data_IF_886150968873
#
_entry.id   IF_886150968873
#
_cell.length_a   1.000
_cell.length_b   1.000
_cell.length_c   1.000
_cell.angle_alpha   90.00
_cell.angle_beta   90.00
_cell.angle_gamma   90.00
#
_symmetry.space_group_name_H-M   'P 1'
#
loop_
_entity.id
_entity.type
_entity.pdbx_description
1 polymer ?
#
# COMPACT_ATOMS: atom_id res chain seq x y z
N UNK A 1 -35.19 -3.39 66.22
CA UNK A 1 -35.99 -4.21 66.38
C UNK A 1 -36.03 -4.68 65.02
N UNK A 2 -35.67 -5.88 64.40
CA UNK A 2 -35.58 -6.81 63.29
C UNK A 2 -35.91 -6.62 62.05
N UNK A 3 -35.27 -6.47 61.30
CA UNK A 3 -35.63 -6.82 59.38
C UNK A 3 -35.28 -8.63 59.24
N UNK A 4 -36.34 -9.19 58.48
CA UNK A 4 -35.85 -10.62 58.92
C UNK A 4 -35.27 -10.86 57.36
N UNK A 5 -34.05 -11.79 57.25
CA UNK A 5 -33.17 -11.79 56.23
C UNK A 5 -34.00 -12.91 55.28
N UNK A 6 -34.36 -13.26 54.24
CA UNK A 6 -35.19 -14.06 53.44
C UNK A 6 -34.07 -14.55 52.81
N UNK A 7 -33.52 -15.83 53.41
CA UNK A 7 -32.53 -16.65 52.25
C UNK A 7 -32.98 -17.88 51.28
N UNK A 8 -33.33 -17.28 50.45
CA UNK A 8 -33.60 -18.64 49.27
C UNK A 8 -32.21 -18.96 48.80
N UNK A 9 -32.80 -20.42 49.25
CA UNK A 9 -31.52 -21.14 48.49
C UNK A 9 -32.07 -21.89 47.34
N UNK A 10 -31.31 -21.75 46.28
CA UNK A 10 -31.28 -21.93 45.00
C UNK A 10 -30.42 -23.18 44.46
N UNK A 11 -30.90 -24.58 43.99
CA UNK A 11 -30.61 -25.57 43.86
C UNK A 11 -29.46 -25.70 42.88
N UNK A 12 -28.71 -26.57 43.10
CA UNK A 12 -27.17 -26.84 41.98
C UNK A 12 -27.66 -27.29 41.27
N UNK A 13 -26.92 -27.60 39.73
CA UNK A 13 -27.53 -28.04 38.72
C UNK A 13 -26.44 -29.99 39.09
N UNK A 14 -26.77 -30.90 38.37
CA UNK A 14 -25.99 -31.93 38.29
C UNK A 14 -24.88 -31.98 37.61
N UNK A 15 -24.43 -32.48 38.03
CA UNK A 15 -22.50 -32.44 37.95
C UNK A 15 -22.70 -33.32 36.08
N UNK A 16 -21.65 -32.61 35.48
CA UNK A 16 -21.60 -32.96 33.86
C UNK A 16 -20.37 -33.47 34.19
N UNK A 17 -20.14 -34.98 33.50
CA UNK A 17 -18.89 -35.74 33.55
C UNK A 17 -18.31 -35.26 33.00
N UNK A 18 -16.76 -35.28 33.70
CA UNK A 18 -15.23 -35.23 32.91
C UNK A 18 -15.28 -35.80 31.69
N UNK A 19 -15.76 -35.46 31.07
CA UNK A 19 -15.15 -35.55 29.31
C UNK A 19 -13.82 -35.54 28.96
N UNK A 20 -12.86 -36.38 28.93
CA UNK A 20 -11.57 -36.36 28.42
C UNK A 20 -11.19 -35.38 27.29
N UNK A 21 -10.31 -34.42 27.69
CA UNK A 21 -9.88 -33.42 26.75
C UNK A 21 -9.23 -34.59 25.94
N UNK A 22 -9.07 -34.89 24.95
CA UNK A 22 -8.55 -35.23 23.62
C UNK A 22 -7.54 -34.13 23.32
N UNK A 23 -6.32 -34.06 23.79
CA UNK A 23 -5.21 -33.01 23.50
C UNK A 23 -5.14 -33.67 21.67
N UNK A 24 -5.86 -32.63 20.88
CA UNK A 24 -5.69 -32.67 19.37
C UNK A 24 -4.14 -32.44 19.30
N UNK A 25 -3.26 -33.46 19.40
CA UNK A 25 -1.46 -32.98 19.06
C UNK A 25 -1.93 -32.32 17.47
N UNK A 26 -1.30 -31.24 17.80
CA UNK A 26 -1.50 -29.95 16.69
C UNK A 26 -0.04 -30.78 16.39
N UNK A 27 -0.17 -31.19 15.01
CA UNK A 27 0.88 -31.37 14.30
C UNK A 27 1.74 -30.18 13.82
N UNK A 28 2.81 -29.88 14.58
CA UNK A 28 3.66 -28.80 13.88
C UNK A 28 4.14 -29.21 12.79
N UNK A 29 4.00 -28.68 11.61
CA UNK A 29 4.22 -28.94 10.18
C UNK A 29 5.54 -28.51 10.66
N UNK A 30 6.99 -29.04 10.77
CA UNK A 30 8.27 -28.05 10.83
C UNK A 30 8.53 -27.79 9.74
N UNK A 31 7.58 -26.35 9.18
CA UNK A 31 7.91 -25.82 8.32
C UNK A 31 9.27 -25.56 7.93
N UNK A 32 10.00 -25.53 6.92
CA UNK A 32 12.00 -25.68 7.37
C UNK A 32 12.50 -24.42 7.17
N UNK A 33 13.23 -23.44 7.67
CA UNK A 33 13.45 -22.26 7.79
C UNK A 33 14.33 -22.04 6.44
N UNK A 34 13.60 -20.67 5.83
CA UNK A 34 13.66 -20.26 4.40
C UNK A 34 14.75 -19.13 4.54
N UNK A 35 16.21 -19.03 5.74
CA UNK A 35 16.53 -17.90 5.90
C UNK A 35 17.55 -18.23 4.22
N UNK A 36 17.80 -19.07 4.02
CA UNK A 36 19.03 -19.26 2.65
C UNK A 36 18.29 -19.09 1.99
N UNK A 37 17.02 -19.34 1.50
CA UNK A 37 16.36 -18.71 0.40
C UNK A 37 16.38 -17.20 -0.07
N UNK A 38 15.77 -16.59 1.31
CA UNK A 38 15.64 -15.37 1.83
C UNK A 38 17.36 -14.55 1.48
N UNK A 39 17.78 -15.30 2.10
CA UNK A 39 19.38 -14.15 1.83
C UNK A 39 19.55 -14.42 0.44
N UNK A 40 19.40 -15.29 -0.27
CA UNK A 40 19.65 -15.22 -2.11
C UNK A 40 19.00 -14.18 -2.57
N UNK A 41 17.77 -14.45 -2.28
CA UNK A 41 16.36 -13.11 -2.70
C UNK A 41 17.22 -11.75 -3.07
N UNK A 42 17.48 -11.52 -1.52
CA UNK A 42 17.93 -10.12 -1.22
C UNK A 42 19.24 -9.73 -1.76
N UNK A 43 20.67 -11.12 -1.83
CA UNK A 43 21.87 -10.73 -2.87
C UNK A 43 21.09 -10.39 -4.10
N UNK A 44 20.41 -11.57 -4.93
CA UNK A 44 19.93 -10.93 -6.55
C UNK A 44 19.16 -9.79 -6.39
N UNK A 45 18.73 -9.42 -5.60
CA UNK A 45 17.80 -7.75 -5.88
C UNK A 45 19.25 -6.87 -5.37
N UNK A 46 20.28 -6.94 -4.59
CA UNK A 46 21.59 -5.88 -4.43
C UNK A 46 22.11 -6.00 -5.49
N UNK A 47 22.02 -7.39 -6.07
CA UNK A 47 23.38 -7.55 -7.29
C UNK A 47 22.41 -7.07 -8.70
N UNK A 48 21.32 -6.54 -8.63
CA UNK A 48 20.28 -6.23 -9.41
C UNK A 48 20.14 -6.97 -10.81
N UNK A 49 20.61 -8.09 -10.89
CA UNK A 49 19.81 -9.54 -11.22
C UNK A 49 18.31 -9.40 -11.08
N UNK A 50 17.71 -9.31 -10.06
CA UNK A 50 15.62 -9.28 -9.66
C UNK A 50 15.98 -8.06 -9.54
N UNK A 51 14.82 -7.41 -9.86
CA UNK A 51 14.18 -6.20 -9.70
C UNK A 51 12.73 -6.74 -9.47
N UNK A 52 11.82 -6.28 -8.39
CA UNK A 52 10.80 -5.78 -8.03
C UNK A 52 10.04 -4.74 -8.64
N UNK A 53 9.03 -5.02 -9.79
CA UNK A 53 8.25 -3.87 -10.17
C UNK A 53 7.59 -4.05 -8.74
N UNK A 54 7.15 -2.60 -8.95
CA UNK A 54 5.92 -1.95 -7.78
C UNK A 54 4.49 -2.16 -7.85
N UNK A 55 3.97 -3.33 -8.94
CA UNK A 55 3.17 -4.07 -9.34
C UNK A 55 3.04 -5.14 -8.39
N UNK A 56 4.47 -6.13 -8.40
CA UNK A 56 4.38 -7.64 -7.82
C UNK A 56 3.72 -7.27 -6.43
N UNK A 57 2.95 -8.68 -6.47
CA UNK A 57 2.44 -9.30 -5.06
C UNK A 57 3.91 -9.69 -4.34
N UNK A 58 3.62 -8.94 -2.87
CA UNK A 58 4.36 -9.13 -1.30
C UNK A 58 4.99 -10.83 -1.59
N UNK A 59 6.12 -11.01 -1.28
CA UNK A 59 6.71 -12.28 -1.10
C UNK A 59 7.11 -12.63 0.41
N UNK A 60 6.57 -13.99 0.61
CA UNK A 60 6.22 -14.61 2.00
C UNK A 60 7.89 -15.27 2.46
N UNK A 61 8.26 -15.51 3.32
CA UNK A 61 9.56 -16.00 3.49
C UNK A 61 8.85 -16.72 4.73
N UNK A 62 8.91 -17.84 5.01
CA UNK A 62 8.77 -18.33 6.83
C UNK A 62 10.29 -18.68 7.23
N UNK A 63 10.88 -18.13 8.37
CA UNK A 63 12.10 -17.94 9.01
C UNK A 63 11.28 -18.09 10.68
N UNK A 64 12.80 -18.47 11.08
CA UNK A 64 12.30 -18.34 12.73
C UNK A 64 12.83 -16.76 12.64
N UNK A 65 12.25 -16.73 14.44
CA UNK A 65 12.92 -15.09 15.06
C UNK A 65 14.09 -14.98 15.18
N UNK A 66 15.42 -16.27 15.69
CA UNK A 66 16.56 -16.24 15.64
C UNK A 66 17.59 -15.59 14.07
N UNK A 67 16.76 -16.54 13.27
CA UNK A 67 17.18 -16.25 11.82
C UNK A 67 16.66 -15.02 11.09
N UNK A 68 15.55 -14.29 11.83
CA UNK A 68 15.37 -12.62 11.48
C UNK A 68 16.32 -11.74 12.25
N UNK A 69 16.40 -11.79 12.91
CA UNK A 69 17.75 -11.24 13.73
C UNK A 69 19.02 -11.79 12.97
N UNK A 70 19.35 -12.64 12.39
CA UNK A 70 20.56 -12.82 11.58
C UNK A 70 20.18 -11.88 10.29
N UNK A 71 19.26 -12.37 9.51
CA UNK A 71 19.11 -11.25 8.72
C UNK A 71 18.90 -9.67 8.48
N UNK A 72 19.26 -9.43 9.99
CA UNK A 72 19.32 -7.81 10.39
C UNK A 72 20.83 -7.70 9.98
N UNK A 73 21.20 -7.98 9.97
CA UNK A 73 23.11 -8.11 10.10
C UNK A 73 23.84 -8.52 8.58
N UNK A 74 22.50 -8.55 8.04
CA UNK A 74 23.25 -8.43 6.53
C UNK A 74 23.41 -8.20 5.89
N UNK A 75 24.88 -7.43 5.74
CA UNK A 75 24.87 -5.80 4.47
C UNK A 75 23.78 -5.50 3.16
N UNK A 76 23.56 -6.54 2.88
CA UNK A 76 22.74 -6.53 1.27
C UNK A 76 21.21 -6.44 1.88
N UNK A 77 20.70 -6.85 2.59
CA UNK A 77 19.71 -6.53 3.48
C UNK A 77 19.37 -5.65 3.97
N UNK A 78 20.38 -4.50 4.76
CA UNK A 78 20.66 -2.77 5.06
C UNK A 78 20.65 -2.31 3.95
N UNK A 79 21.08 -2.30 3.03
CA UNK A 79 21.54 -1.98 1.48
C UNK A 79 20.38 -1.70 0.81
N UNK A 80 19.63 -2.66 0.90
CA UNK A 80 18.24 -3.17 0.08
C UNK A 80 17.05 -1.81 0.56
N UNK A 81 17.35 -2.34 1.96
CA UNK A 81 16.18 -1.34 2.82
C UNK A 81 16.92 0.25 2.77
N UNK A 82 17.92 0.78 3.02
CA UNK A 82 18.38 1.75 2.88
C UNK A 82 17.82 2.51 1.36
N UNK A 83 18.15 1.56 0.02
CA UNK A 83 17.96 1.92 -1.04
C UNK A 83 16.49 2.14 -1.69
N UNK A 84 15.47 1.53 -0.63
CA UNK A 84 14.29 1.28 -0.63
C UNK A 84 13.90 0.30 -1.77
N UNK A 85 14.94 -0.51 -2.18
CA UNK A 85 14.78 -1.68 -3.31
C UNK A 85 13.13 -2.45 -2.87
N UNK A 86 12.88 -2.40 -1.71
CA UNK A 86 11.68 -3.05 -0.85
C UNK A 86 11.38 -2.59 0.42
N UNK A 87 10.23 -2.68 1.16
CA UNK A 87 10.17 -2.85 2.63
C UNK A 87 10.33 -4.20 3.38
N UNK A 88 9.97 -4.45 4.13
CA UNK A 88 10.33 -5.94 4.91
C UNK A 88 8.90 -5.77 6.54
N UNK A 89 8.29 -6.25 6.73
CA UNK A 89 7.70 -7.14 7.89
C UNK A 89 8.24 -7.87 8.37
N UNK A 90 8.56 -8.38 9.47
CA UNK A 90 8.10 -9.41 10.61
C UNK A 90 7.05 -10.04 11.44
N UNK A 91 6.18 -11.09 11.00
CA UNK A 91 5.35 -11.41 11.74
C UNK A 91 5.91 -12.57 12.97
N UNK A 92 5.98 -12.32 13.73
CA UNK A 92 6.61 -13.37 14.82
C UNK A 92 6.02 -14.23 15.20
N UNK A 93 4.58 -13.98 15.22
CA UNK A 93 3.46 -14.86 15.67
C UNK A 93 3.55 -15.92 14.36
N UNK A 94 3.42 -15.89 13.54
CA UNK A 94 3.54 -16.75 12.07
C UNK A 94 5.10 -16.93 11.63
N UNK A 95 6.11 -16.48 12.19
CA UNK A 95 7.58 -16.48 11.72
C UNK A 95 7.77 -16.57 10.14
N UNK A 96 6.89 -15.66 10.18
CA UNK A 96 7.24 -15.00 8.32
C UNK A 96 7.38 -13.81 8.37
N UNK A 97 8.44 -13.64 6.98
CA UNK A 97 9.22 -11.94 6.99
C UNK A 97 7.94 -12.55 5.63
N UNK A 98 7.49 -10.50 5.43
CA UNK A 98 6.63 -10.23 3.82
C UNK A 98 7.96 -9.56 3.15
N UNK A 99 8.01 -9.41 2.37
CA UNK A 99 9.18 -8.85 1.26
C UNK A 99 7.74 -8.00 0.21
N UNK A 100 7.64 -6.51 0.77
CA UNK A 100 6.91 -5.81 0.37
C UNK A 100 7.73 -5.02 -1.27
N UNK A 101 6.77 -4.82 -2.05
CA UNK A 101 7.84 -4.15 -3.62
C UNK A 101 7.93 -2.82 -3.45
N UNK A 102 8.57 -2.10 -3.35
CA UNK A 102 8.71 -0.55 -3.46
C UNK A 102 7.11 0.35 -3.53
N UNK A 103 6.66 1.02 -2.89
CA UNK A 103 5.60 2.06 -3.30
C UNK A 103 5.22 2.25 -5.00
N UNK A 104 3.73 1.99 -5.22
CA UNK A 104 3.80 2.95 -6.38
C UNK A 104 3.27 4.50 -6.53
N UNK A 105 3.18 5.21 -7.51
CA UNK A 105 2.68 6.69 -7.47
C UNK A 105 1.39 6.64 -7.16
N UNK A 106 0.81 5.79 -6.88
CA UNK A 106 -0.44 5.23 -6.71
C UNK A 106 -0.59 5.07 -5.33
N UNK A 107 0.24 4.51 -4.72
CA UNK A 107 0.08 3.95 -2.93
C UNK A 107 0.24 5.46 -2.47
N UNK A 108 1.41 5.75 -3.33
CA UNK A 108 1.92 7.05 -2.95
C UNK A 108 1.11 8.50 -2.59
N UNK A 109 -0.17 8.44 -3.65
CA UNK A 109 -1.04 9.42 -3.27
C UNK A 109 -2.09 8.86 -2.63
N UNK A 110 -2.62 7.75 -2.41
CA UNK A 110 -3.77 7.94 -1.55
C UNK A 110 -2.52 8.14 0.13
N UNK A 111 -1.52 7.56 0.63
CA UNK A 111 -0.58 7.99 1.66
C UNK A 111 -0.61 9.50 1.86
N UNK A 112 -0.18 10.04 0.44
CA UNK A 112 -0.37 11.69 0.60
C UNK A 112 -1.58 12.30 1.06
N UNK A 113 -2.63 12.13 0.35
CA UNK A 113 -3.93 12.68 1.03
C UNK A 113 -4.45 12.44 2.38
N UNK A 114 -4.47 11.34 3.06
CA UNK A 114 -4.20 11.28 4.08
C UNK A 114 -3.76 11.88 5.11
N UNK A 115 -2.23 11.71 4.74
CA UNK A 115 -1.16 12.73 5.38
C UNK A 115 -1.94 14.23 5.79
N UNK A 116 -1.73 14.51 4.24
CA UNK A 116 -2.31 16.07 4.10
C UNK A 116 -3.43 16.30 4.73
N UNK A 117 -4.68 15.63 4.92
CA UNK A 117 -5.70 15.08 5.96
C UNK A 117 -5.26 16.12 7.05
N UNK A 118 -4.75 15.09 7.63
CA UNK A 118 -4.45 14.47 9.11
C UNK A 118 -3.51 15.71 9.69
N UNK A 119 -2.59 16.66 8.98
CA UNK A 119 -1.81 17.57 9.03
C UNK A 119 -2.52 19.16 9.08
N UNK A 120 -3.96 19.21 7.85
CA UNK A 120 -4.74 20.05 8.30
C UNK A 120 -6.04 19.82 9.28
N UNK A 121 -5.99 18.92 9.51
CA UNK A 121 -7.02 18.75 11.09
C UNK A 121 -5.71 19.42 12.33
N UNK A 122 -4.79 18.90 12.47
CA UNK A 122 -3.96 19.14 13.43
C UNK A 122 -3.88 21.07 13.24
N UNK A 123 -3.38 21.48 12.14
CA UNK A 123 -3.48 23.11 12.15
C UNK A 123 -5.24 23.98 12.38
N UNK A 124 -6.05 22.74 12.10
CA UNK A 124 -7.55 23.42 12.45
C UNK A 124 -7.48 23.54 14.48
N UNK A 125 -7.11 22.85 14.86
CA UNK A 125 -6.76 22.05 16.23
C UNK A 125 -5.74 23.53 16.80
N UNK A 126 -5.36 24.37 16.04
CA UNK A 126 -4.11 25.23 17.12
C UNK A 126 -4.95 26.07 17.99
N UNK A 127 -5.77 26.15 17.88
CA UNK A 127 -6.75 27.16 19.01
C UNK A 127 -7.00 26.42 20.15
N UNK A 128 -6.43 24.67 19.91
CA UNK A 128 -6.39 24.31 21.52
C UNK A 128 -4.41 24.36 21.86
N UNK A 129 -4.16 25.30 22.85
CA UNK A 129 -2.50 25.92 22.49
C UNK A 129 -1.60 25.35 22.43
N UNK A 130 -2.02 23.74 22.38
CA UNK A 130 -1.23 22.27 22.46
C UNK A 130 -1.60 21.26 21.82
N UNK A 131 -1.55 21.26 20.59
CA UNK A 131 -2.12 20.43 19.66
C UNK A 131 -0.74 19.34 19.48
N UNK A 132 -1.16 18.24 19.90
CA UNK A 132 0.17 17.31 20.49
C UNK A 132 0.08 15.86 19.00
N UNK A 133 -0.50 16.37 17.98
CA UNK A 133 -0.86 15.18 16.70
C UNK A 133 0.27 15.04 15.76
N UNK A 134 1.04 13.71 15.76
CA UNK A 134 2.04 13.70 15.34
C UNK A 134 1.65 12.77 13.88
N UNK A 135 1.92 13.17 12.94
CA UNK A 135 1.36 12.43 11.86
C UNK A 135 3.06 11.75 10.91
N UNK A 136 3.03 10.52 10.97
CA UNK A 136 4.59 10.16 11.31
C UNK A 136 4.02 8.72 9.27
N UNK A 137 4.69 9.11 8.48
CA UNK A 137 5.01 8.27 7.25
C UNK A 137 6.31 6.92 7.59
N UNK A 138 6.32 6.08 7.82
CA UNK A 138 7.25 5.09 7.48
C UNK A 138 8.03 4.73 8.59
N UNK A 139 7.73 4.98 9.89
CA UNK A 139 8.42 4.63 11.46
C UNK A 139 7.67 3.17 11.92
N UNK A 140 9.15 2.79 12.26
CA UNK A 140 8.59 1.43 12.91
C UNK A 140 7.51 1.16 13.54
N UNK A 141 6.73 0.48 14.42
CA UNK A 141 6.54 0.45 15.73
C UNK A 141 7.24 0.03 16.80
N UNK A 142 7.24 0.77 17.79
CA UNK A 142 8.16 0.71 18.99
C UNK A 142 8.39 -0.78 19.59
N UNK A 143 7.07 -1.11 19.86
CA UNK A 143 7.11 -2.48 20.18
C UNK A 143 6.08 -3.22 20.08
N UNK A 144 5.94 -4.32 20.12
CA UNK A 144 4.77 -5.62 20.03
C UNK A 144 4.68 -6.43 21.12
N UNK A 145 3.85 -7.24 21.57
CA UNK A 145 3.58 -7.54 23.09
C UNK A 145 3.04 -8.98 22.80
N UNK A 146 2.78 -10.34 23.38
CA UNK A 146 2.55 -11.08 23.88
C UNK A 146 2.84 -12.14 22.55
N UNK A 147 2.14 -12.71 21.66
CA UNK A 147 2.22 -13.33 20.49
C UNK A 147 3.07 -12.81 19.22
N UNK A 148 2.87 -11.66 19.13
CA UNK A 148 3.42 -10.98 18.25
C UNK A 148 4.87 -10.00 18.69
N UNK A 149 5.37 -10.49 20.19
CA UNK A 149 6.65 -10.19 20.50
C UNK A 149 8.04 -10.21 19.88
N UNK A 150 8.61 -9.50 19.22
CA UNK A 150 10.02 -9.16 18.34
C UNK A 150 9.18 -8.98 16.88
N UNK A 151 8.08 -9.20 16.58
CA UNK A 151 7.29 -8.71 15.22
C UNK A 151 7.59 -7.00 14.95
N UNK A 152 8.47 -7.13 13.31
CA UNK A 152 8.73 -5.79 13.28
C UNK A 152 7.54 -5.60 11.99
N UNK A 153 7.05 -3.63 11.88
CA UNK A 153 6.44 -3.23 10.94
C UNK A 153 6.60 -2.06 11.08
N UNK A 154 6.53 -1.61 9.44
CA UNK A 154 6.10 -0.08 9.08
C UNK A 154 4.99 0.10 8.75
N UNK A 155 4.41 0.56 9.29
CA UNK A 155 3.25 1.09 8.87
C UNK A 155 3.08 2.13 7.59
N UNK A 156 2.36 2.66 6.75
CA UNK A 156 2.24 3.70 5.57
C UNK A 156 1.91 4.70 6.31
N UNK A 157 0.90 4.94 7.36
CA UNK A 157 1.14 6.55 8.05
C UNK A 157 0.29 5.82 9.47
N UNK A 158 1.23 6.14 10.20
CA UNK A 158 0.46 6.47 12.07
C UNK A 158 0.20 7.78 12.72
N UNK A 159 -1.11 7.73 12.81
CA UNK A 159 -1.59 8.92 14.01
C UNK A 159 -0.80 9.01 15.29
N UNK A 160 -0.62 9.72 15.78
CA UNK A 160 0.43 9.28 17.27
C UNK A 160 -0.27 10.53 18.39
N UNK A 161 -0.50 11.05 19.31
CA UNK A 161 -1.10 12.05 19.69
C UNK A 161 0.41 12.00 21.26
N UNK A 162 1.04 12.73 21.11
CA UNK A 162 1.79 13.15 22.39
C UNK A 162 0.95 13.72 23.61
N UNK A 163 1.22 13.05 24.62
CA UNK A 163 0.95 13.16 25.47
C UNK A 163 1.37 14.25 27.00
N UNK A 164 2.49 14.82 26.54
CA UNK A 164 3.77 15.41 27.21
C UNK A 164 4.54 15.05 28.61
N UNK A 165 4.29 13.62 28.18
CA UNK A 165 4.94 13.07 29.06
C UNK A 165 6.23 11.67 28.67
N UNK A 166 7.23 12.47 27.38
CA UNK A 166 8.13 11.34 26.69
C UNK A 166 7.77 10.29 25.82
N UNK A 167 6.60 10.29 26.13
CA UNK A 167 6.26 8.75 25.24
C UNK A 167 4.86 9.69 24.08
N UNK A 168 5.26 9.12 23.13
CA UNK A 168 4.17 9.93 21.94
C UNK A 168 3.54 8.05 21.74
N UNK A 169 2.49 8.21 21.96
CA UNK A 169 1.20 7.27 21.71
C UNK A 169 0.33 7.24 20.07
N UNK A 170 1.15 5.88 19.72
CA UNK A 170 0.62 5.84 17.98
C UNK A 170 -0.76 5.31 18.31
N UNK A 171 -2.30 5.72 17.98
CA UNK A 171 -3.67 5.74 18.33
C UNK A 171 -4.20 4.86 16.79
N UNK A 172 -3.61 5.58 15.68
CA UNK A 172 -4.38 5.18 14.65
C UNK A 172 -3.46 4.75 13.25
N UNK A 173 -4.03 3.65 13.00
CA UNK A 173 -2.26 2.85 11.79
C UNK A 173 -3.28 3.16 10.62
N UNK A 174 -2.90 3.62 9.43
CA UNK A 174 -3.54 3.27 8.15
C UNK A 174 -2.42 2.55 7.50
N UNK A 175 -2.85 1.39 6.21
CA UNK A 175 -2.16 0.59 5.53
C UNK A 175 -3.03 0.81 4.13
N UNK A 176 -2.08 0.70 3.20
CA UNK A 176 -2.48 0.96 1.78
C UNK A 176 -2.09 -0.03 1.16
N UNK A 177 -3.07 -1.26 0.39
CA UNK A 177 -2.97 -2.58 -0.70
C UNK A 177 -3.15 -1.75 -1.98
N UNK A 178 -1.99 -2.31 -3.24
CA UNK A 178 -2.20 -1.58 -3.92
C UNK A 178 -2.21 -2.81 -4.77
N UNK A 179 -1.31 -3.74 -4.85
CA UNK A 179 -0.79 -5.21 -5.32
C UNK A 179 -1.44 -6.27 -4.65
N UNK A 180 -1.26 -6.14 -2.91
CA UNK A 180 -2.06 -7.13 -1.97
C UNK A 180 -3.26 -7.07 -1.66
N UNK A 181 -3.85 -8.46 -1.78
CA UNK A 181 -5.54 -8.79 -1.76
C UNK A 181 -5.87 -8.19 -0.63
N UNK A 182 -6.84 -7.98 -0.49
CA UNK A 182 -7.37 -7.48 0.74
C UNK A 182 -7.72 -8.27 2.25
N UNK A 183 -7.50 -9.75 1.82
CA UNK A 183 -7.05 -10.67 3.01
C UNK A 183 -5.96 -10.52 3.20
N UNK A 184 -4.50 -10.43 2.80
CA UNK A 184 -3.27 -9.87 3.26
C UNK A 184 -3.14 -8.67 3.86
N UNK A 185 -3.55 -7.75 3.56
CA UNK A 185 -4.07 -6.59 4.64
C UNK A 185 -4.83 -6.78 5.75
N UNK A 186 -6.30 -7.75 5.88
CA UNK A 186 -6.93 -7.95 6.85
C UNK A 186 -5.65 -9.04 7.74
N UNK A 187 -5.02 -9.19 7.44
CA UNK A 187 -4.45 -10.69 8.83
C UNK A 187 -3.11 -9.27 9.27
N UNK A 188 -3.23 -8.42 9.11
CA UNK A 188 -2.17 -7.37 9.95
C UNK A 188 -3.14 -6.85 10.83
N UNK A 189 -4.63 -6.80 11.00
CA UNK A 189 -5.25 -6.35 11.79
C UNK A 189 -5.08 -6.88 13.23
N UNK A 190 -5.21 -8.10 13.60
CA UNK A 190 -4.88 -8.84 15.19
C UNK A 190 -3.40 -8.74 15.49
N UNK A 191 -2.18 -8.56 14.45
CA UNK A 191 -0.89 -7.66 14.71
C UNK A 191 -0.90 -6.63 14.90
N UNK A 192 -1.75 -5.32 15.16
CA UNK A 192 -1.84 -4.33 15.03
C UNK A 192 -2.33 -3.87 16.88
N UNK A 193 -3.92 -4.99 16.45
CA UNK A 193 -4.54 -4.32 18.04
C UNK A 193 -4.92 -5.64 18.28
N UNK A 194 -3.87 -6.54 18.77
CA UNK A 194 -3.28 -7.75 19.64
C UNK A 194 -2.01 -7.45 20.22
N UNK A 195 -1.08 -6.91 19.18
CA UNK A 195 0.07 -7.16 19.72
C UNK A 195 0.57 -5.99 20.03
N UNK A 196 -0.73 -4.41 20.34
CA UNK A 196 -0.19 -3.55 20.94
C UNK A 196 -1.16 -2.81 21.93
N UNK A 197 -1.03 -2.39 22.94
CA UNK A 197 -2.13 -2.11 23.98
C UNK A 197 -2.28 -0.44 23.27
N UNK A 198 -1.33 0.01 22.39
CA UNK A 198 -1.93 1.61 22.16
C UNK A 198 -2.72 1.93 20.99
N UNK A 199 -2.36 0.84 19.92
CA UNK A 199 -3.38 1.33 19.06
C UNK A 199 -4.37 0.30 19.10
N UNK A 200 -5.59 1.78 18.73
CA UNK A 200 -6.96 1.62 18.89
C UNK A 200 -7.89 1.89 17.58
N UNK A 201 -7.11 1.72 16.68
CA UNK A 201 -8.07 1.82 15.27
C UNK A 201 -6.80 1.25 13.93
N UNK A 202 -7.21 0.14 12.95
CA UNK A 202 -6.90 0.11 12.01
C UNK A 202 -7.58 0.33 10.71
N UNK A 203 -6.58 1.25 10.06
CA UNK A 203 -7.32 1.17 8.63
C UNK A 203 -6.97 0.84 7.30
N UNK A 204 -7.70 0.07 6.56
CA UNK A 204 -7.30 -1.00 5.71
C UNK A 204 -7.90 -0.18 4.36
N UNK A 205 -6.83 0.29 3.26
CA UNK A 205 -7.36 0.75 2.54
C UNK A 205 -6.62 -0.29 1.11
N UNK A 206 -7.65 -0.88 0.22
CA UNK A 206 -7.49 -1.44 -0.44
C UNK A 206 -7.93 -0.46 -2.02
N UNK A 207 -6.78 -0.21 -3.09
CA UNK A 207 -7.10 0.05 -4.09
C UNK A 207 -6.96 -0.95 -5.48
N UNK A 208 -8.26 -1.11 -5.96
CA UNK A 208 -8.59 -2.29 -6.87
C UNK A 208 -8.50 -1.93 -8.10
N UNK A 209 -7.72 -2.40 -9.21
CA UNK A 209 -7.95 -1.39 -10.90
C UNK A 209 -8.97 -2.93 -11.52
N UNK A 210 -9.55 -2.26 -12.37
CA UNK A 210 -10.56 -3.01 -13.08
C UNK A 210 -9.40 -3.85 -13.98
N UNK A 211 -9.74 -4.84 -14.22
CA UNK A 211 -9.48 -5.97 -15.53
C UNK A 211 -8.42 -5.19 -16.53
N UNK A 212 -7.68 -5.45 -16.50
CA UNK A 212 -6.59 -4.90 -17.74
C UNK A 212 -6.72 -5.39 -19.31
N UNK A 213 -7.66 -6.83 -19.03
CA UNK A 213 -7.72 -7.16 -20.58
C UNK A 213 -8.80 -6.53 -21.53
N UNK A 214 -8.63 -6.08 -22.45
CA UNK A 214 -9.91 -5.57 -22.67
C UNK A 214 -11.31 -6.09 -23.17
N UNK A 215 -12.26 -5.29 -22.50
CA UNK A 215 -13.71 -5.98 -22.20
C UNK A 215 -14.19 -6.06 -23.62
N UNK A 216 -14.41 -7.01 -24.41
CA UNK A 216 -14.89 -7.52 -25.69
C UNK A 216 -15.44 -6.57 -26.75
N UNK A 217 -14.02 -6.04 -27.54
CA UNK A 217 -14.30 -4.72 -28.24
C UNK A 217 -15.77 -4.83 -28.64
N UNK A 218 -16.54 -5.83 -28.89
CA UNK A 218 -18.18 -5.56 -29.51
C UNK A 218 -18.78 -5.16 -28.64
N UNK A 219 -18.70 -5.20 -26.58
CA UNK A 219 -19.11 -4.55 -26.03
C UNK A 219 -18.94 -3.05 -26.06
N UNK A 220 -17.93 -2.96 -26.20
CA UNK A 220 -17.32 -1.30 -26.37
C UNK A 220 -17.72 -0.49 -27.37
N UNK A 221 -17.61 -0.89 -28.20
CA UNK A 221 -18.61 -0.15 -29.97
C UNK A 221 -19.75 0.13 -29.73
N UNK A 222 -20.66 -0.49 -28.75
CA UNK A 222 -22.13 0.17 -28.68
C UNK A 222 -21.86 0.75 -27.84
N UNK A 223 -20.67 1.19 -26.97
CA UNK A 223 -21.13 2.72 -25.47
C UNK A 223 -20.29 4.02 -26.58
N UNK A 224 -19.34 3.45 -27.20
CA UNK A 224 -19.06 4.87 -28.22
C UNK A 224 -19.16 4.87 -29.51
N UNK A 225 -20.61 5.37 -29.73
CA UNK A 225 -20.73 6.32 -31.07
C UNK A 225 -21.21 7.73 -30.15
N UNK A 226 -20.16 8.61 -30.22
CA UNK A 226 -20.77 9.87 -29.90
C UNK A 226 -20.68 10.63 -31.32
N UNK A 227 -21.91 10.89 -32.22
CA UNK A 227 -22.11 10.81 -33.34
C UNK A 227 -23.34 11.62 -33.88
N UNK A 228 -24.20 12.14 -32.37
CA UNK A 228 -25.78 12.27 -32.68
C UNK A 228 -25.81 13.21 -31.37
N UNK A 229 -25.33 14.35 -30.67
CA UNK A 229 -25.15 15.25 -30.19
C UNK A 229 -25.14 16.13 -30.22
N UNK A 230 -25.71 17.29 -31.71
CA UNK A 230 -25.94 18.71 -31.67
C UNK A 230 -26.35 19.41 -30.89
N UNK A 231 -26.05 20.10 -30.58
CA UNK A 231 -27.02 21.52 -29.91
C UNK A 231 -27.88 21.44 -28.45
N UNK A 232 -27.19 21.47 -27.46
CA UNK A 232 -27.96 22.44 -26.59
C UNK A 232 -26.57 22.51 -25.46
N UNK A 233 -26.04 23.93 -25.46
CA UNK A 233 -25.13 24.26 -24.40
C UNK A 233 -26.34 25.30 -23.61
N UNK A 234 -26.01 25.08 -22.21
CA UNK A 234 -26.20 26.21 -21.27
C UNK A 234 -25.38 27.01 -21.16
N UNK A 235 -25.59 28.32 -21.34
CA UNK A 235 -24.43 29.32 -20.69
C UNK A 235 -24.24 29.03 -18.96
N UNK A 236 -23.35 28.30 -18.72
CA UNK A 236 -22.48 28.21 -17.64
C UNK A 236 -21.80 29.52 -16.95
N UNK A 237 -22.47 30.18 -15.80
CA UNK A 237 -21.35 31.59 -15.83
C UNK A 237 -19.70 31.18 -15.17
N UNK A 238 -19.23 31.85 -16.00
CA UNK A 238 -17.62 32.17 -15.42
C UNK A 238 -17.15 32.25 -14.02
N UNK A 239 -16.99 31.09 -13.43
CA UNK A 239 -16.50 31.22 -12.01
C UNK A 239 -14.83 31.82 -12.15
N UNK A 240 -14.93 32.56 -10.77
CA UNK A 240 -13.51 34.02 -11.13
C UNK A 240 -12.32 33.20 -10.82
N UNK A 241 -11.20 33.59 -11.80
CA UNK A 241 -9.76 33.24 -11.69
C UNK A 241 -9.39 33.25 -10.14
N UNK A 242 -9.49 32.21 -9.44
CA UNK A 242 -8.72 31.69 -8.29
C UNK A 242 -7.06 31.48 -8.40
N UNK A 243 -5.70 32.87 -7.85
CA UNK A 243 -4.79 32.17 -8.38
C UNK A 243 -4.05 31.02 -7.53
N UNK A 244 -3.80 30.23 -8.44
CA UNK A 244 -3.17 28.32 -8.24
C UNK A 244 -2.29 28.78 -7.52
N UNK A 245 -2.02 28.76 -5.68
CA UNK A 245 -1.28 28.93 -4.98
C UNK A 245 -0.64 27.46 -5.13
N UNK A 246 1.10 27.90 -4.84
CA UNK A 246 1.38 26.85 -4.73
C UNK A 246 1.24 25.58 -3.88
N UNK A 247 1.05 24.23 -5.17
CA UNK A 247 1.02 22.95 -4.57
C UNK A 247 2.03 22.64 -3.54
N UNK A 248 2.38 22.28 -2.91
CA UNK A 248 3.31 21.49 -1.97
C UNK A 248 3.95 20.13 -2.98
N UNK A 249 5.30 20.51 -3.78
CA UNK A 249 5.71 19.64 -3.98
C UNK A 249 6.29 18.90 -2.71
N UNK A 250 5.74 18.10 -1.98
CA UNK A 250 6.26 16.96 -1.09
C UNK A 250 7.91 16.94 -1.51
N UNK A 251 9.01 17.79 -0.61
CA UNK A 251 10.00 17.59 -0.89
C UNK A 251 10.49 16.17 -0.24
N UNK A 252 10.34 14.74 -0.91
CA UNK A 252 10.69 13.60 -0.47
C UNK A 252 12.20 14.12 -0.47
N UNK A 253 12.74 14.24 0.78
CA UNK A 253 14.34 14.54 1.25
C UNK A 253 15.21 13.62 0.70
N UNK A 254 15.87 13.68 -0.68
CA UNK A 254 17.04 12.87 -1.24
C UNK A 254 17.57 13.25 -1.23
N UNK A 255 17.92 14.57 0.19
CA UNK A 255 18.94 14.99 0.75
C UNK A 255 19.93 14.42 1.48
N UNK A 256 20.35 13.28 0.99
CA UNK A 256 21.33 12.20 1.94
C UNK A 256 21.63 11.39 1.32
N UNK A 257 22.10 11.80 -0.68
CA UNK A 257 22.75 10.81 -1.26
C UNK A 257 23.71 11.58 -2.28
N UNK A 258 25.21 12.70 -1.56
CA UNK A 258 26.03 12.69 -2.48
C UNK A 258 27.24 12.95 -1.73
N UNK A 259 27.99 12.24 -2.04
CA UNK A 259 29.81 12.26 -2.02
C UNK A 259 30.30 10.63 -1.96
N UNK A 260 30.07 10.49 -3.51
CA UNK A 260 31.51 8.97 -3.96
C UNK A 260 32.36 10.01 -4.46
N UNK A 261 33.18 9.24 -4.79
CA UNK A 261 34.70 9.65 -5.40
C UNK A 261 34.40 9.17 -6.94
N UNK A 262 34.63 10.17 -7.86
CA UNK A 262 34.55 9.90 -9.01
C UNK A 262 35.41 9.04 -9.84
N UNK A 263 34.50 8.21 -10.37
CA UNK A 263 35.59 6.87 -11.48
C UNK A 263 36.52 7.72 -12.44
N UNK A 264 37.57 6.82 -12.55
CA UNK A 264 38.24 6.91 -13.74
C UNK A 264 37.73 6.98 -14.92
N UNK A 265 38.16 7.90 -15.47
CA UNK A 265 37.98 8.18 -17.11
C UNK A 265 38.84 7.02 -17.71
N UNK A 266 37.75 6.45 -18.62
CA UNK A 266 38.23 5.59 -19.93
C UNK A 266 38.43 5.87 -21.13
N UNK A 267 39.63 5.59 -21.67
CA UNK A 267 40.26 6.06 -22.93
C UNK A 267 39.09 5.61 -24.59
N UNK A 268 38.42 6.25 -25.47
CA UNK A 268 37.88 5.66 -26.73
C UNK A 268 39.01 4.86 -26.64
N UNK A 269 38.00 3.44 -27.70
CA UNK A 269 37.94 2.63 -28.49
C UNK A 269 38.60 3.37 -29.97
N UNK A 270 39.51 2.75 -30.56
CA UNK A 270 40.39 3.12 -31.76
C UNK A 270 39.51 2.32 -33.15
N UNK A 271 38.84 3.40 -34.29
CA UNK A 271 38.80 2.93 -35.38
C UNK A 271 38.68 1.21 -35.92
N UNK A 272 37.34 1.14 -36.36
CA UNK A 272 37.37 -0.44 -37.41
C UNK A 272 36.46 -0.41 -38.13
N UNK A 273 36.88 -1.11 -39.45
CA UNK A 273 36.48 -0.69 -40.74
C UNK A 273 34.61 -1.13 -40.80
N UNK A 274 34.59 -0.54 -42.17
CA UNK A 274 33.26 -0.75 -42.28
C UNK A 274 32.75 -1.92 -42.93
N UNK A 275 31.85 -2.37 -41.89
CA UNK A 275 30.71 -3.71 -42.35
C UNK A 275 29.76 -3.11 -43.55
N UNK A 276 29.17 -3.72 -44.16
CA UNK A 276 28.20 -3.66 -44.82
C UNK A 276 26.91 -4.17 -43.94
N UNK A 277 26.13 -2.70 -43.21
CA UNK A 277 24.77 -3.20 -42.64
C UNK A 277 23.89 -3.94 -43.57
N UNK A 278 22.97 -5.02 -43.25
CA UNK A 278 21.97 -5.60 -43.68
C UNK A 278 20.57 -4.80 -43.40
N UNK A 279 19.70 -4.68 -44.78
CA UNK A 279 18.80 -4.61 -44.34
C UNK A 279 17.78 -3.92 -43.81
N UNK A 280 18.06 -2.69 -43.03
CA UNK A 280 17.33 -2.19 -41.74
C UNK A 280 15.80 -2.23 -41.49
N UNK A 281 15.38 -3.23 -40.67
CA UNK A 281 13.61 -3.52 -40.78
C UNK A 281 12.84 -2.26 -40.26
N UNK A 282 12.11 -2.01 -40.84
CA UNK A 282 11.10 -0.74 -40.59
C UNK A 282 11.40 -0.47 -38.97
N UNK A 283 11.91 0.55 -38.65
CA UNK A 283 11.80 1.25 -37.19
C UNK A 283 10.51 1.57 -36.14
N UNK A 284 10.01 0.10 -35.65
CA UNK A 284 8.61 -0.06 -35.29
C UNK A 284 8.88 1.47 -33.92
N UNK A 285 8.32 2.77 -34.75
CA UNK A 285 8.64 3.46 -33.49
C UNK A 285 8.35 3.60 -31.98
N UNK A 286 9.00 3.72 -31.34
CA UNK A 286 8.84 3.42 -29.75
C UNK A 286 7.33 4.74 -29.34
N UNK A 287 6.01 4.13 -28.65
CA UNK A 287 5.02 4.97 -28.23
C UNK A 287 5.59 6.31 -27.61
N UNK A 288 5.27 7.17 -27.96
CA UNK A 288 5.46 8.74 -27.29
C UNK A 288 4.61 8.40 -25.97
N UNK A 289 5.27 9.22 -24.66
CA UNK A 289 4.74 9.38 -23.42
C UNK A 289 3.10 10.35 -23.89
N UNK A 290 3.01 11.13 -25.41
CA UNK A 290 1.62 11.79 -25.34
C UNK A 290 0.70 11.31 -26.27
N UNK A 291 0.89 9.80 -26.01
CA UNK A 291 -0.34 8.85 -26.72
C UNK A 291 -1.26 8.41 -25.18
N UNK A 292 -0.85 8.68 -24.08
CA UNK A 292 -1.31 8.16 -22.97
C UNK A 292 -2.96 9.53 -22.88
N UNK A 293 -3.71 8.99 -22.69
CA UNK A 293 -5.25 9.48 -22.33
C UNK A 293 -5.61 8.82 -21.28
N UNK A 294 -6.38 9.53 -20.40
CA UNK A 294 -7.31 9.29 -19.08
C UNK A 294 -8.94 9.16 -19.62
N UNK A 295 -9.13 8.14 -19.26
CA UNK A 295 -10.87 8.33 -19.27
C UNK A 295 -11.43 8.78 -18.32
N UNK A 296 -11.76 10.29 -18.18
CA UNK A 296 -12.69 11.13 -17.41
C UNK A 296 -13.86 10.24 -16.74
N UNK A 297 -14.68 9.61 -17.20
CA UNK A 297 -15.57 8.74 -16.58
C UNK A 297 -15.26 7.72 -15.35
N UNK A 298 -14.03 6.83 -16.33
CA UNK A 298 -13.99 5.54 -15.38
C UNK A 298 -12.55 5.85 -14.66
N UNK A 299 -11.79 6.55 -14.89
CA UNK A 299 -10.42 6.79 -14.32
C UNK A 299 -9.59 5.69 -14.98
N UNK A 300 -9.81 5.22 -16.03
CA UNK A 300 -9.00 4.56 -16.20
C UNK A 300 -7.59 4.87 -17.42
N UNK A 301 -6.74 4.58 -17.78
CA UNK A 301 -5.65 5.39 -18.31
C UNK A 301 -5.11 4.35 -19.35
N UNK A 302 -5.37 4.82 -20.49
CA UNK A 302 -5.28 3.74 -22.22
C UNK A 302 -3.77 4.73 -22.72
N UNK A 303 -3.01 3.52 -23.35
CA UNK A 303 -1.89 3.99 -24.52
C UNK A 303 -2.28 3.16 -25.57
N UNK A 304 -2.77 4.19 -26.71
CA UNK A 304 -3.49 4.11 -27.83
C UNK A 304 -4.85 3.32 -27.43
N UNK A 305 -5.04 1.42 -27.97
CA UNK A 305 -5.49 0.84 -27.54
C UNK A 305 -5.60 -0.12 -26.55
N UNK A 306 -4.17 -0.13 -25.89
CA UNK A 306 -4.08 -1.05 -24.30
C UNK A 306 -4.38 -0.42 -23.10
N UNK A 307 -5.19 -0.65 -22.53
CA UNK A 307 -4.82 -0.27 -20.69
C UNK A 307 -4.07 -0.76 -20.18
N UNK A 308 -3.06 1.00 -19.73
CA UNK A 308 -2.04 0.81 -19.00
C UNK A 308 -2.97 0.32 -16.95
N UNK A 309 -3.96 1.42 -16.87
CA UNK A 309 -4.03 1.49 -15.79
C UNK A 309 -5.67 1.39 -15.77
N UNK A 310 -6.30 0.22 -14.88
CA UNK A 310 -7.68 -0.54 -15.13
C UNK A 310 -8.33 0.98 -14.15
N UNK A 311 -9.78 1.22 -14.55
CA UNK A 311 -10.86 1.61 -13.97
C UNK A 311 -10.65 1.21 -11.90
N UNK A 312 -10.66 2.58 -11.45
CA UNK A 312 -10.23 2.28 -9.65
C UNK A 312 -11.47 2.33 -9.07
N UNK A 313 -11.06 1.45 -7.85
CA UNK A 313 -12.35 1.00 -6.93
C UNK A 313 -11.40 1.59 -5.58
N UNK A 314 -11.90 2.35 -4.21
CA UNK A 314 -11.49 2.36 -3.69
C UNK A 314 -12.14 1.60 -2.69
N UNK A 315 -11.49 0.87 -1.90
CA UNK A 315 -12.19 -0.36 -0.44
C UNK A 315 -11.46 0.03 1.08
N UNK A 316 -12.76 0.62 1.36
CA UNK A 316 -12.27 1.42 3.14
C UNK A 316 -12.37 0.55 4.05
N UNK A 317 -12.03 -0.20 4.87
CA UNK A 317 -12.67 -0.54 6.38
C UNK A 317 -11.85 0.14 7.11
N UNK A 318 -12.30 -0.18 8.69
CA UNK A 318 -12.19 0.23 9.85
C UNK A 318 -12.50 -0.59 10.74
N UNK A 319 -11.26 -0.82 11.21
CA UNK A 319 -11.38 -1.92 12.32
C UNK A 319 -10.73 -1.41 13.57
N UNK A 320 -11.74 -1.98 15.00
CA UNK A 320 -11.36 -1.23 16.23
C UNK A 320 -11.03 -1.91 16.81
N UNK A 321 -10.50 -1.93 18.65
CA UNK A 321 -10.58 -2.85 19.39
C UNK A 321 -11.47 -2.56 20.29
N UNK A 322 -12.02 -3.98 20.66
CA UNK A 322 -13.23 -3.85 21.78
C UNK A 322 -12.83 -3.92 23.06
N UNK A 323 -14.37 -3.80 24.35
CA UNK A 323 -13.37 -4.13 25.68
C UNK A 323 -12.59 -4.47 25.88
N UNK A 324 -12.73 -6.20 24.99
CA UNK A 324 -11.84 -7.38 25.36
C UNK A 324 -10.30 -7.24 25.14
N UNK A 325 -9.97 -6.11 24.12
CA UNK A 325 -9.03 -6.45 23.48
C UNK A 325 -9.01 -6.61 21.99
N UNK A 326 -10.13 -7.44 21.79
CA UNK A 326 -10.28 -8.09 20.27
C UNK A 326 -10.42 -7.09 19.34
N UNK A 327 -9.93 -7.30 18.16
CA UNK A 327 -10.38 -6.47 17.05
C UNK A 327 -12.06 -7.02 16.43
N UNK A 328 -12.54 -5.94 15.89
CA UNK A 328 -13.75 -5.76 15.35
C UNK A 328 -13.71 -5.14 14.01
N UNK A 329 -14.58 -5.33 13.18
CA UNK A 329 -14.55 -4.45 11.89
C UNK A 329 -16.05 -3.15 12.23
N UNK A 330 -15.56 -2.41 12.30
CA UNK A 330 -16.90 -1.19 12.92
C UNK A 330 -16.76 -0.56 11.36
N UNK A 331 -16.46 -0.53 10.23
CA UNK A 331 -16.75 -0.03 8.87
C UNK A 331 -15.88 -0.43 7.99
N UNK A 332 -17.22 -0.35 6.54
CA UNK A 332 -16.33 -0.87 5.72
C UNK A 332 -17.35 -0.41 4.50
N UNK A 333 -16.49 -0.15 3.24
CA UNK A 333 -17.28 0.63 2.15
C UNK A 333 -16.53 0.42 1.21
N UNK A 334 -17.11 0.64 0.07
CA UNK A 334 -16.72 0.46 -1.55
C UNK A 334 -16.96 1.98 -2.55
N UNK A 335 -15.90 2.82 -2.49
CA UNK A 335 -15.97 3.83 -3.15
C UNK A 335 -15.87 3.84 -4.76
N UNK A 336 -16.32 4.16 -5.82
CA UNK A 336 -15.61 3.77 -7.31
C UNK A 336 -15.25 5.06 -7.81
N UNK A 337 -14.40 5.33 -8.32
CA UNK A 337 -13.75 6.46 -9.10
C UNK A 337 -14.92 7.53 -9.30
N UNK A 338 -14.51 8.65 -8.58
CA UNK A 338 -15.49 10.34 -8.85
C UNK A 338 -16.28 9.90 -8.16
N UNK A 339 -17.05 8.70 -7.58
CA UNK A 339 -17.86 8.21 -6.34
C UNK A 339 -17.64 9.02 -5.25
N UNK A 340 -19.10 9.67 -4.63
CA UNK A 340 -18.47 10.16 -3.46
C UNK A 340 -19.21 8.63 -2.31
N UNK A 341 -18.52 8.55 -1.16
CA UNK A 341 -18.92 7.77 -0.06
C UNK A 341 -20.42 8.23 -0.39
N UNK A 342 -20.96 7.22 0.36
CA UNK A 342 -22.78 7.08 1.18
C UNK A 342 -22.41 7.87 2.24
N UNK A 343 -21.82 7.41 3.23
CA UNK A 343 -21.29 8.30 4.36
C UNK A 343 -19.87 8.80 4.73
N UNK A 344 -19.68 9.69 5.55
CA UNK A 344 -18.42 10.33 5.99
C UNK A 344 -17.42 8.58 6.25
N UNK A 345 -16.33 8.73 5.85
CA UNK A 345 -15.11 7.37 6.28
C UNK A 345 -14.57 8.14 7.82
N UNK A 346 -15.11 6.91 8.80
CA UNK A 346 -14.15 7.34 10.24
C UNK A 346 -12.31 7.68 9.54
N UNK A 347 -11.86 8.04 10.31
CA UNK A 347 -10.57 8.27 9.71
C UNK A 347 -9.70 8.09 11.07
N UNK A 348 -9.70 9.18 12.63
CA UNK A 348 -9.13 8.86 14.07
C UNK A 348 -9.92 10.16 14.65
N UNK A 349 -9.61 9.13 16.29
CA UNK A 349 -10.19 9.94 17.20
C UNK A 349 -9.16 10.92 17.98
N UNK A 350 -9.62 12.23 18.35
CA UNK A 350 -9.51 12.80 18.87
C UNK A 350 -9.31 12.69 20.66
N UNK A 351 -8.64 12.36 21.45
CA UNK A 351 -8.84 11.99 22.52
C UNK A 351 -9.04 13.11 23.80
N UNK A 352 -10.25 12.65 24.32
CA UNK A 352 -10.62 13.50 25.29
C UNK A 352 -9.99 14.85 25.89
N UNK A 353 -8.62 14.30 26.60
CA UNK A 353 -7.44 14.84 26.99
C UNK A 353 -6.82 16.77 26.06
N UNK A 354 -7.14 16.08 24.88
CA UNK A 354 -6.81 17.14 23.51
C UNK A 354 -8.33 18.11 23.50
N UNK A 355 -9.51 17.84 23.35
CA UNK A 355 -10.81 18.43 23.43
C UNK A 355 -11.21 18.01 24.58
N UNK A 356 -12.69 18.71 25.44
CA UNK A 356 -13.62 18.15 26.13
C UNK A 356 -14.29 17.13 25.44
N UNK A 357 -14.84 16.03 25.89
CA UNK A 357 -15.69 14.84 25.60
C UNK A 357 -15.03 13.94 24.08
N UNK A 358 -13.59 14.45 23.37
CA UNK A 358 -13.39 13.83 22.38
C UNK A 358 -13.57 14.13 21.50
N UNK A 359 -13.04 13.97 19.96
CA UNK A 359 -14.10 14.12 18.81
C UNK A 359 -13.57 13.26 17.65
N UNK A 360 -14.35 12.75 17.09
CA UNK A 360 -14.30 11.77 15.44
C UNK A 360 -13.94 12.69 14.36
N UNK A 361 -12.63 12.67 13.93
CA UNK A 361 -12.46 13.06 12.46
C UNK A 361 -12.60 11.90 11.65
N UNK A 362 -13.51 12.46 10.89
CA UNK A 362 -14.03 11.57 9.79
C UNK A 362 -13.29 11.95 8.20
N UNK A 363 -13.96 11.56 6.94
CA UNK A 363 -13.23 11.86 5.67
C UNK A 363 -14.50 12.16 5.09
N UNK A 364 -14.57 13.40 4.71
CA UNK A 364 -16.30 14.42 4.24
C UNK A 364 -16.30 13.81 2.88
N UNK A 365 -17.35 13.24 2.01
CA UNK A 365 -17.15 12.94 0.53
C UNK A 365 -16.90 14.07 -0.06
N UNK A 366 -16.75 15.12 -0.13
CA UNK A 366 -16.03 16.58 -0.92
C UNK A 366 -14.78 16.20 -0.83
N UNK A 367 -13.68 15.62 0.31
CA UNK A 367 -12.59 15.12 0.15
C UNK A 367 -12.39 14.15 -0.12
N UNK A 368 -13.56 13.12 -0.74
CA UNK A 368 -12.80 11.97 -1.53
C UNK A 368 -13.25 12.37 -3.17
N UNK A 369 -13.88 12.97 -3.53
CA UNK A 369 -14.02 14.21 -4.60
C UNK A 369 -12.56 15.23 -4.87
N UNK A 370 -12.04 15.41 -3.89
CA UNK A 370 -10.81 15.88 -4.36
C UNK A 370 -9.56 15.18 -4.21
N UNK A 371 -9.77 14.24 -3.51
CA UNK A 371 -8.72 13.03 -3.76
C UNK A 371 -8.69 12.38 -5.16
N UNK A 372 -9.72 11.98 -5.43
CA UNK A 372 -9.89 11.46 -6.99
C UNK A 372 -8.98 12.40 -7.88
N UNK A 373 -10.02 13.80 -7.94
CA UNK A 373 -9.07 14.49 -9.09
C UNK A 373 -8.12 14.87 -8.70
N UNK A 374 -7.45 14.98 -7.45
CA UNK A 374 -6.01 15.73 -7.03
C UNK A 374 -4.60 14.75 -7.20
N UNK A 375 -5.23 14.12 -6.15
CA UNK A 375 -4.06 13.21 -5.50
C UNK A 375 -4.13 12.09 -6.37
N UNK A 376 -4.94 11.18 -6.73
CA UNK A 376 -5.21 9.74 -7.53
C UNK A 376 -5.43 10.02 -9.09
N UNK A 377 -5.56 11.29 -9.58
CA UNK A 377 -5.13 11.49 -11.23
C UNK A 377 -4.34 11.54 -11.12
N UNK A 378 -3.05 12.00 -10.12
CA UNK A 378 -1.46 12.55 -10.68
C UNK A 378 -0.97 11.13 -10.59
N UNK A 379 -1.34 10.51 -9.30
CA UNK A 379 -0.62 9.46 -9.08
C UNK A 379 -0.56 8.08 -10.16
N UNK A 380 -2.28 8.03 -10.27
CA UNK A 380 -2.20 7.10 -11.38
C UNK A 380 -1.42 7.09 -13.01
N UNK A 381 -1.27 8.76 -13.16
CA UNK A 381 -0.84 9.28 -14.61
C UNK A 381 1.13 8.78 -14.38
N UNK A 382 1.03 9.51 -12.99
CA UNK A 382 2.93 8.71 -13.35
C UNK A 382 3.13 7.26 -12.94
N UNK A 383 2.12 6.86 -12.34
CA UNK A 383 2.16 5.19 -12.51
C UNK A 383 2.11 4.75 -13.93
N UNK A 384 0.83 5.12 -14.35
CA UNK A 384 0.76 4.70 -15.79
C UNK A 384 2.20 4.79 -17.22
N UNK A 385 2.87 6.63 -16.82
CA UNK A 385 4.02 6.66 -17.34
C UNK A 385 5.21 5.40 -17.51
N UNK A 386 5.58 5.39 -16.40
CA UNK A 386 6.55 4.67 -15.63
C UNK A 386 6.55 3.25 -16.16
N UNK A 387 4.96 2.45 -16.32
CA UNK A 387 4.76 1.64 -16.70
C UNK A 387 5.17 1.59 -18.62
N UNK A 388 4.73 1.99 -18.67
CA UNK A 388 5.24 2.63 -20.01
C UNK A 388 6.81 2.56 -20.43
N UNK A 389 7.20 3.22 -19.43
CA UNK A 389 8.94 3.43 -19.53
C UNK A 389 9.62 2.00 -19.52
N UNK A 390 8.79 1.15 -18.11
CA UNK A 390 9.42 0.14 -18.44
C UNK A 390 9.11 -1.22 -19.19
N UNK A 391 8.27 -0.85 -19.71
CA UNK A 391 7.68 -2.13 -20.69
C UNK A 391 8.98 -1.40 -21.88
N UNK A 392 8.87 -0.42 -22.44
CA UNK A 392 9.91 -0.16 -23.59
C UNK A 392 11.17 -0.48 -23.24
N UNK A 393 11.71 -0.28 -21.90
CA UNK A 393 13.44 -0.73 -21.53
C UNK A 393 13.72 -1.28 -22.14
N UNK A 394 15.39 -1.75 -22.51
CA UNK A 394 15.94 -2.58 -23.62
C UNK A 394 15.77 -3.97 -22.54
N UNK A 395 15.97 -4.07 -20.97
CA UNK A 395 15.98 -5.35 -20.23
C UNK A 395 14.30 -6.13 -20.16
N UNK A 396 13.36 -5.11 -20.48
CA UNK A 396 11.73 -5.75 -20.78
C UNK A 396 11.56 -6.51 -22.50
N UNK A 397 12.43 -5.71 -23.29
CA UNK A 397 12.71 -6.48 -24.32
C UNK A 397 13.12 -7.87 -24.52
N UNK A 398 14.34 -7.48 -23.84
CA UNK A 398 15.42 -8.95 -23.86
C UNK A 398 15.02 -9.81 -23.44
N UNK A 399 14.03 -9.74 -22.07
CA UNK A 399 13.12 -10.76 -21.51
C UNK A 399 12.13 -11.46 -22.39
N UNK A 400 11.21 -10.56 -22.93
CA UNK A 400 10.57 -10.81 -23.83
C UNK A 400 11.20 -11.06 -25.15
N UNK A 401 12.29 -11.22 -25.74
CA UNK A 401 13.07 -11.99 -26.94
C UNK A 401 13.12 -13.47 -26.61
N UNK A 402 13.57 -13.82 -24.92
CA UNK A 402 13.97 -14.87 -24.47
C UNK A 402 12.62 -15.76 -24.47
N UNK A 403 11.99 -15.44 -23.83
CA UNK A 403 10.43 -15.75 -23.84
C UNK A 403 9.90 -16.26 -25.19
N UNK A 404 9.70 -15.66 -26.32
CA UNK A 404 9.29 -15.81 -27.48
C UNK A 404 10.38 -16.59 -28.54
N UNK A 405 11.73 -16.90 -27.99
CA UNK A 405 12.49 -18.08 -28.30
C UNK A 405 11.60 -19.02 -29.36
N UNK A 406 11.84 -20.08 -29.88
CA UNK A 406 11.46 -21.13 -30.04
C UNK A 406 11.68 -22.05 -28.94
N UNK A 407 12.88 -22.03 -28.59
CA UNK A 407 13.26 -22.82 -27.68
C UNK A 407 12.89 -22.77 -26.77
N UNK A 408 12.45 -21.60 -25.98
CA UNK A 408 11.69 -21.37 -24.66
C UNK A 408 10.01 -21.85 -24.79
N UNK A 409 9.42 -21.85 -25.93
CA UNK A 409 8.32 -22.64 -26.39
C UNK A 409 8.39 -23.93 -26.29
N UNK A 410 9.40 -24.70 -26.82
CA UNK A 410 9.69 -26.41 -26.68
C UNK A 410 10.22 -26.45 -25.25
N UNK A 411 10.46 -25.96 -24.39
CA UNK A 411 10.75 -26.28 -23.16
C UNK A 411 9.16 -25.81 -22.27
N UNK A 412 8.59 -25.15 -22.51
CA UNK A 412 7.37 -25.26 -21.80
C UNK A 412 6.05 -25.86 -22.35
N UNK A 413 6.46 -26.38 -23.63
CA UNK A 413 5.27 -27.38 -23.45
C UNK A 413 5.57 -28.69 -23.21
N UNK A 414 6.88 -28.89 -22.88
CA UNK A 414 7.64 -30.16 -22.38
C UNK A 414 7.15 -30.34 -21.09
N UNK A 415 7.45 -29.39 -20.33
CA UNK A 415 6.38 -29.53 -18.92
C UNK A 415 4.78 -29.03 -18.98
#
# INVERSE_FOLDING_TARGET
MDSPSDTTEQPSPPGESLGSSSVSDSHTTTHSDQLEELLKFVEDVALGRLRLSRDDEPIEFTISTDSWFELQYDSNFDLCAQKKFFRTSFDSSRSLVTVIPPPSDRHEAVVGFFSDLAVRTDRNLIYTRNSMLQVRCTRSIPEFVGDYTFSEKVPDLTIQWDEGTDASRIDTVLEVGVSQSLNNLRTLVPKYLKGTTYIQRVILIKMKEGSRLPEDPFLTNLRRRPTDFLLMVPLLPRLPDTPLSTIPTFPFNETLLSTGPPLPSIPPPTSRHPIQSPATAPSVRAPTLRELYKDEFTGAIWLRNSKVVGAPTLFYEVWERDTNGEPFKAFEETVAYRAAPSKDLPFFRIPQGVISGGAEVSVKPEKIKEFWTRYWDQGSMADARRRVCEQNSPVARKRVGEISSPEARKRARKA
#
